data_IF_002896061305
#
_entry.id   IF_002896061305
#
_cell.length_a   1.000
_cell.length_b   1.000
_cell.length_c   1.000
_cell.angle_alpha   90.00
_cell.angle_beta   90.00
_cell.angle_gamma   90.00
#
_symmetry.space_group_name_H-M   'P 1'
#
loop_
_entity.id
_entity.type
_entity.pdbx_description
1 polymer ?
#
# COMPACT_ATOMS: atom_id res chain seq x y z
N UNK A 1 -4.42 2.03 -3.89
CA UNK A 1 -4.96 3.14 -4.63
C UNK A 1 -4.48 2.43 -5.83
N UNK A 2 -5.60 2.45 -7.23
CA UNK A 2 -5.61 1.88 -8.20
C UNK A 2 -4.90 3.01 -9.03
N UNK A 3 -4.50 4.17 -8.97
CA UNK A 3 -4.08 5.51 -9.92
C UNK A 3 -2.91 5.35 -9.65
N UNK A 4 -2.12 4.52 -8.63
CA UNK A 4 -0.73 4.72 -7.92
C UNK A 4 0.22 3.45 -8.89
N UNK A 5 0.91 3.86 -9.96
CA UNK A 5 1.83 2.91 -10.74
C UNK A 5 3.03 3.58 -10.59
N UNK A 6 4.08 2.43 -11.30
CA UNK A 6 5.71 3.27 -10.98
C UNK A 6 5.54 4.38 -11.90
N UNK A 7 4.93 4.78 -12.63
CA UNK A 7 5.49 5.96 -13.66
C UNK A 7 4.07 7.32 -12.82
N UNK A 8 3.49 6.80 -12.22
CA UNK A 8 2.89 7.81 -11.25
C UNK A 8 2.41 7.48 -9.85
N UNK A 9 3.51 7.33 -9.19
CA UNK A 9 3.92 6.69 -7.56
C UNK A 9 2.64 7.87 -6.60
N UNK A 10 2.13 8.91 -7.52
CA UNK A 10 1.70 10.25 -6.28
C UNK A 10 2.24 10.45 -4.95
N UNK A 11 3.50 10.18 -5.22
CA UNK A 11 4.78 10.60 -3.81
C UNK A 11 5.64 11.85 -4.47
N UNK A 12 5.26 12.72 -3.06
CA UNK A 12 6.47 13.66 -2.95
C UNK A 12 7.82 13.51 -1.88
N UNK A 13 8.59 14.05 -1.98
CA UNK A 13 9.48 14.57 -1.20
C UNK A 13 10.10 15.66 -0.58
N UNK A 14 9.63 15.45 0.95
CA UNK A 14 9.31 16.63 1.73
C UNK A 14 11.15 16.73 2.21
N UNK A 15 11.57 17.61 1.23
CA UNK A 15 12.96 17.66 1.35
C UNK A 15 13.77 18.85 2.88
N UNK A 16 12.77 19.32 3.88
CA UNK A 16 12.83 19.84 4.98
C UNK A 16 13.29 18.84 6.10
N UNK A 17 11.90 17.74 5.90
CA UNK A 17 11.74 16.44 6.74
C UNK A 17 12.37 15.20 6.50
N UNK A 18 13.45 15.13 5.00
CA UNK A 18 13.90 14.29 4.78
C UNK A 18 12.81 12.94 4.61
N UNK A 19 11.19 13.03 3.99
CA UNK A 19 10.26 12.06 4.06
C UNK A 19 9.56 12.12 2.67
N UNK A 20 9.03 10.60 2.44
CA UNK A 20 8.10 10.58 1.55
C UNK A 20 6.88 10.65 1.71
N UNK A 21 6.35 11.75 1.08
CA UNK A 21 4.64 12.15 1.59
C UNK A 21 3.98 11.42 0.29
N UNK A 22 3.05 10.17 0.80
CA UNK A 22 1.85 10.22 -0.56
C UNK A 22 0.55 11.10 -0.42
N UNK A 23 0.26 11.14 -1.78
CA UNK A 23 -0.83 12.43 -2.37
C UNK A 23 -1.73 11.63 -2.96
N UNK A 24 -2.90 12.53 -3.23
CA UNK A 24 -3.43 11.74 -4.14
C UNK A 24 -4.57 10.73 -3.89
N UNK A 25 -5.37 10.85 -2.98
CA UNK A 25 -6.24 9.07 -2.90
C UNK A 25 -7.15 8.89 -3.57
N UNK A 26 -7.32 9.83 -4.58
CA UNK A 26 -9.04 10.02 -5.45
C UNK A 26 -9.49 8.22 -5.96
N UNK A 27 -8.12 7.46 -6.11
CA UNK A 27 -8.67 6.24 -6.50
C UNK A 27 -8.47 5.05 -5.60
N UNK A 28 -8.87 5.23 -4.71
CA UNK A 28 -9.18 4.36 -3.77
C UNK A 28 -10.36 3.14 -3.64
N UNK A 29 -10.36 1.98 -3.45
CA UNK A 29 -11.67 1.08 -2.78
C UNK A 29 -11.92 0.51 -4.74
N UNK A 30 -11.42 0.40 -5.53
CA UNK A 30 -11.82 0.08 -6.76
C UNK A 30 -12.61 1.60 -7.57
N UNK A 31 -12.27 2.85 -7.76
CA UNK A 31 -12.85 4.33 -7.88
C UNK A 31 -14.18 4.54 -7.63
N UNK A 32 -14.27 3.82 -6.20
CA UNK A 32 -15.73 4.01 -5.67
C UNK A 32 -16.88 3.22 -6.20
N UNK A 33 -16.49 2.56 -7.31
CA UNK A 33 -17.66 1.47 -8.01
C UNK A 33 -17.76 0.54 -6.92
N UNK A 34 -17.00 -0.16 -5.94
CA UNK A 34 -17.19 -0.99 -5.02
C UNK A 34 -17.46 -2.37 -5.29
N UNK A 35 -17.79 -2.60 -6.13
CA UNK A 35 -18.51 -3.52 -7.14
C UNK A 35 -18.11 -5.19 -7.18
N UNK A 36 -16.26 -4.86 -7.34
CA UNK A 36 -15.44 -5.45 -7.46
C UNK A 36 -14.66 -6.12 -6.45
N UNK A 37 -13.77 -7.14 -6.24
CA UNK A 37 -13.01 -7.64 -4.92
C UNK A 37 -11.54 -6.59 -5.28
N UNK A 38 -10.89 -6.30 -4.00
CA UNK A 38 -9.72 -5.63 -4.32
C UNK A 38 -8.79 -6.14 -4.59
N UNK A 39 -8.26 -5.21 -5.98
CA UNK A 39 -6.88 -6.03 -6.67
C UNK A 39 -5.71 -6.00 -5.52
N UNK A 40 -4.99 -7.05 -5.99
CA UNK A 40 -3.61 -7.14 -5.52
C UNK A 40 -2.84 -6.43 -5.86
N UNK A 41 -1.14 -6.24 -5.25
CA UNK A 41 -0.71 -5.82 -5.53
C UNK A 41 0.04 -6.28 -7.04
N UNK A 42 0.45 -5.56 -8.03
CA UNK A 42 1.04 -5.81 -9.36
C UNK A 42 2.72 -5.23 -9.39
N UNK A 43 2.97 -5.85 -10.01
CA UNK A 43 4.73 -4.79 -10.54
C UNK A 43 4.47 -3.65 -10.95
N UNK A 44 3.46 -3.32 -11.51
CA UNK A 44 3.26 -1.79 -12.41
C UNK A 44 2.47 -1.31 -11.21
N UNK A 45 2.01 -1.77 -10.40
CA UNK A 45 1.40 -0.79 -8.76
C UNK A 45 2.93 -0.71 -7.87
N UNK A 46 3.96 -1.29 -8.29
CA UNK A 46 5.20 -0.69 -7.20
C UNK A 46 5.90 0.23 -7.11
N UNK A 47 6.40 1.11 -6.55
CA UNK A 47 7.29 2.07 -6.23
C UNK A 47 8.66 1.37 -6.49
N UNK A 48 8.85 -0.31 -6.01
CA UNK A 48 10.02 -1.20 -6.38
C UNK A 48 10.09 -1.24 -7.74
N UNK A 49 9.19 -0.68 -9.03
CA UNK A 49 9.59 -0.97 -10.63
C UNK A 49 9.85 0.55 -10.64
N UNK A 50 10.12 1.14 -9.80
CA UNK A 50 10.44 2.75 -10.48
C UNK A 50 12.19 3.01 -10.48
N UNK A 51 12.32 3.94 -11.31
CA UNK A 51 13.63 3.91 -11.78
C UNK A 51 14.55 4.24 -10.33
N UNK A 52 13.89 5.28 -9.68
CA UNK A 52 14.19 5.65 -8.28
C UNK A 52 14.29 4.16 -7.75
N UNK A 53 13.77 3.85 -6.84
CA UNK A 53 14.39 2.42 -6.58
C UNK A 53 15.14 1.84 -7.27
N UNK A 54 15.45 1.55 -8.35
CA UNK A 54 16.74 1.18 -8.72
C UNK A 54 17.79 1.80 -8.82
N UNK A 55 17.80 2.86 -8.96
CA UNK A 55 18.94 4.54 -8.15
C UNK A 55 19.53 4.05 -6.90
N UNK A 56 18.09 3.93 -5.82
CA UNK A 56 18.65 3.46 -4.63
C UNK A 56 19.57 2.43 -4.21
N UNK A 57 18.70 1.54 -4.76
CA UNK A 57 19.17 -0.24 -4.72
C UNK A 57 20.56 -0.05 -4.95
N UNK A 58 21.08 0.18 -6.20
CA UNK A 58 22.39 0.29 -5.94
C UNK A 58 23.68 0.46 -4.94
N UNK A 59 23.11 1.74 -3.97
CA UNK A 59 23.89 1.73 -2.83
C UNK A 59 23.50 1.15 -1.87
N UNK A 60 22.60 0.30 -1.69
CA UNK A 60 22.27 -0.38 -0.51
C UNK A 60 22.71 -1.87 -0.33
N UNK A 61 23.34 -2.11 0.70
CA UNK A 61 23.82 -3.45 1.09
C UNK A 61 22.51 -4.83 1.16
N UNK A 62 22.88 -5.91 1.01
CA UNK A 62 22.06 -6.41 1.27
C UNK A 62 21.62 -6.66 2.62
N UNK A 63 22.52 -6.32 3.23
CA UNK A 63 21.96 -6.51 4.96
C UNK A 63 21.22 -5.28 5.22
N UNK A 64 21.48 -4.20 4.14
CA UNK A 64 20.87 -2.88 4.82
C UNK A 64 19.11 -3.16 4.38
N UNK A 65 19.35 -3.86 2.99
CA UNK A 65 17.91 -4.04 2.66
C UNK A 65 17.01 -4.87 3.49
N UNK A 66 17.56 -6.22 3.71
CA UNK A 66 17.16 -6.93 5.14
C UNK A 66 16.35 -6.59 6.20
N UNK A 67 17.54 -5.52 7.09
CA UNK A 67 17.41 -4.81 8.14
C UNK A 67 16.02 -3.96 7.72
N UNK A 68 15.69 -3.23 6.51
CA UNK A 68 14.70 -2.47 6.54
C UNK A 68 13.35 -3.50 6.00
N UNK A 69 13.35 -4.09 5.60
CA UNK A 69 12.74 -5.48 5.23
C UNK A 69 11.59 -5.85 6.39
N UNK A 70 12.75 -6.31 7.89
CA UNK A 70 11.93 -6.29 9.37
C UNK A 70 11.63 -5.28 9.45
N UNK A 71 12.12 -4.40 9.76
CA UNK A 71 11.26 -2.67 10.54
C UNK A 71 9.96 -2.54 9.43
N UNK A 72 10.00 -2.33 8.30
CA UNK A 72 8.89 -3.00 7.66
C UNK A 72 7.68 -3.18 7.97
N UNK A 73 8.29 -4.67 7.81
CA UNK A 73 6.80 -5.47 8.54
C UNK A 73 6.44 -5.30 9.99
N UNK A 74 7.31 -4.67 10.19
CA UNK A 74 6.48 -4.61 12.19
C UNK A 74 5.71 -2.95 11.94
N UNK A 75 5.88 -2.02 10.87
CA UNK A 75 5.50 -0.89 10.42
C UNK A 75 4.35 -1.06 9.92
N UNK A 76 3.96 -2.13 8.84
CA UNK A 76 3.15 -2.44 7.80
C UNK A 76 1.88 -3.37 9.04
N UNK A 77 2.30 -4.73 9.72
CA UNK A 77 1.22 -5.12 10.76
C UNK A 77 0.90 -4.05 11.84
N UNK A 78 1.56 -3.17 12.19
CA UNK A 78 1.26 -2.12 13.23
C UNK A 78 0.06 -0.98 12.69
N UNK A 79 0.29 -0.42 11.30
CA UNK A 79 -0.86 0.25 10.41
C UNK A 79 -1.88 -0.56 10.57
N UNK A 80 -2.06 -1.63 10.03
CA UNK A 80 -3.00 -2.85 9.95
C UNK A 80 -4.03 -2.57 11.20
N UNK A 81 -3.32 -3.04 12.70
CA UNK A 81 -4.03 -3.36 13.67
C UNK A 81 -4.61 -1.68 14.18
N UNK A 82 -4.07 -0.65 13.80
CA UNK A 82 -4.11 0.97 14.20
C UNK A 82 -5.56 1.03 13.01
N UNK A 83 -5.77 0.46 11.83
CA UNK A 83 -6.59 1.04 10.98
C UNK A 83 -7.87 0.31 11.29
N UNK A 84 -7.70 -0.94 11.77
CA UNK A 84 -8.74 -2.28 12.27
C UNK A 84 -9.53 -1.59 13.09
N UNK A 85 -8.77 -0.76 14.21
CA UNK A 85 -9.43 0.53 15.28
C UNK A 85 -10.14 2.02 15.26
N UNK A 86 -10.05 1.98 13.78
CA UNK A 86 -10.34 2.92 13.28
C UNK A 86 -11.23 3.51 12.67
N UNK A 87 -11.95 1.91 12.26
CA UNK A 87 -13.30 1.64 11.67
C UNK A 87 -14.32 2.22 11.90
N UNK A 88 -14.74 3.37 12.89
CA UNK A 88 -15.68 3.98 13.12
C UNK A 88 -16.23 4.50 12.40
N UNK A 89 -15.40 5.18 11.49
CA UNK A 89 -15.77 6.14 10.08
C UNK A 89 -16.39 6.07 9.33
N UNK A 90 -16.83 4.97 9.32
CA UNK A 90 -17.84 4.09 8.41
C UNK A 90 -19.63 4.57 8.39
N UNK A 91 -19.48 4.79 10.41
CA UNK A 91 -20.56 4.85 10.59
C UNK A 91 -20.76 6.62 10.78
N UNK A 92 -20.13 7.58 10.39
CA UNK A 92 -19.84 8.76 10.45
C UNK A 92 -20.10 9.42 8.94
N UNK A 93 -20.44 8.70 7.95
CA UNK A 93 -20.40 8.72 7.11
C UNK A 93 -22.08 9.75 6.68
N UNK A 94 -21.93 10.79 5.84
CA UNK A 94 -23.10 11.92 5.68
C UNK A 94 -23.66 11.17 4.55
N UNK A 95 -25.55 10.79 5.10
CA UNK A 95 -26.02 10.46 4.37
C UNK A 95 -26.60 10.81 3.10
N UNK A 96 -26.38 12.25 2.76
CA UNK A 96 -26.50 13.02 1.49
C UNK A 96 -25.30 11.92 0.85
N UNK A 97 -24.19 11.42 0.81
CA UNK A 97 -22.82 11.01 -0.40
C UNK A 97 -24.21 9.30 -0.44
N UNK A 98 -24.66 9.23 -0.06
CA UNK A 98 -26.03 7.92 -1.12
C UNK A 98 -25.15 6.66 -0.90
N UNK A 99 -23.99 6.35 -0.22
CA UNK A 99 -23.08 5.44 -0.51
C UNK A 99 -23.89 3.72 0.76
N UNK A 100 -23.99 3.00 -0.02
CA UNK A 100 -24.61 1.71 0.79
C UNK A 100 -23.39 1.30 1.82
N UNK A 101 -23.71 1.79 3.25
CA UNK A 101 -22.95 1.32 3.96
C UNK A 101 -22.36 -0.28 3.79
N UNK A 102 -23.59 -1.05 3.57
CA UNK A 102 -22.93 -2.76 4.05
C UNK A 102 -21.80 -2.93 1.96
N UNK A 103 -21.72 -2.06 1.53
CA UNK A 103 -20.98 -2.16 0.46
C UNK A 103 -19.59 -1.46 0.84
N UNK A 104 -19.57 -0.70 1.29
CA UNK A 104 -18.25 -0.46 2.50
C UNK A 104 -17.84 -1.18 3.09
N UNK A 105 -18.39 -1.72 4.15
CA UNK A 105 -18.51 -2.24 5.54
C UNK A 105 -17.72 -3.83 4.53
N UNK A 106 -18.12 -4.51 3.63
CA UNK A 106 -17.66 -5.05 3.02
C UNK A 106 -16.23 -5.25 2.53
N UNK A 107 -15.83 -4.15 1.93
CA UNK A 107 -14.85 -3.89 0.87
C UNK A 107 -13.50 -3.84 2.72
N UNK A 108 -13.77 -2.86 3.61
CA UNK A 108 -13.36 -2.76 4.61
C UNK A 108 -13.11 -4.41 5.33
N UNK A 109 -13.82 -5.15 5.23
CA UNK A 109 -13.96 -6.68 5.53
C UNK A 109 -12.74 -7.19 5.03
N UNK A 110 -12.75 -7.54 3.42
CA UNK A 110 -11.93 -7.70 2.71
C UNK A 110 -10.39 -6.79 2.61
N UNK A 111 -10.32 -5.29 2.89
CA UNK A 111 -9.40 -5.44 3.39
C UNK A 111 -8.16 -5.66 4.65
N UNK A 112 -8.94 -6.13 5.33
CA UNK A 112 -8.64 -6.70 6.67
C UNK A 112 -8.59 -8.54 6.67
N UNK A 113 -8.67 -8.61 5.97
CA UNK A 113 -9.00 -9.94 6.06
C UNK A 113 -7.69 -10.46 5.97
N UNK A 114 -7.11 -11.75 6.77
CA UNK A 114 -5.54 -11.73 6.90
C UNK A 114 -4.97 -12.77 5.44
N UNK A 115 -5.75 -13.21 4.50
CA UNK A 115 -5.34 -13.99 3.33
C UNK A 115 -5.26 -12.12 2.16
N UNK A 116 -5.60 -11.24 2.77
CA UNK A 116 -5.64 -10.14 1.61
C UNK A 116 -4.04 -9.96 2.27
N UNK A 117 -4.32 -9.89 3.84
CA UNK A 117 -2.87 -8.85 4.18
C UNK A 117 -1.80 -9.85 3.94
N UNK A 118 -1.56 -10.78 4.06
CA UNK A 118 -0.48 -12.28 3.54
C UNK A 118 -0.30 -11.83 2.51
N UNK A 119 -1.15 -12.30 1.36
CA UNK A 119 -1.23 -11.98 0.00
C UNK A 119 -0.34 -10.67 -0.27
N UNK A 120 -0.98 -9.42 -0.15
CA UNK A 120 -0.13 -7.99 -0.48
C UNK A 120 1.14 -8.29 -0.04
N UNK A 121 1.19 -8.88 1.65
CA UNK A 121 2.59 -8.57 2.18
C UNK A 121 3.91 -9.54 0.78
N UNK A 122 3.20 -10.71 0.44
CA UNK A 122 4.07 -11.98 -0.44
C UNK A 122 4.16 -11.21 -1.73
N UNK A 123 3.46 -10.06 -2.21
CA UNK A 123 3.24 -9.71 -3.33
C UNK A 123 4.45 -8.51 -3.74
N UNK A 124 4.59 -7.67 -2.46
CA UNK A 124 5.25 -6.57 -2.07
C UNK A 124 6.96 -7.25 -1.74
N UNK A 125 7.19 -8.86 -1.10
CA UNK A 125 8.28 -9.76 -1.16
C UNK A 125 8.91 -9.92 -2.55
N UNK A 126 8.13 -10.49 -3.57
CA UNK A 126 8.41 -10.89 -4.58
C UNK A 126 8.71 -9.82 -5.69
N UNK A 127 8.00 -8.56 -5.60
CA UNK A 127 8.68 -7.53 -6.26
C UNK A 127 9.86 -6.98 -5.99
N UNK A 128 9.89 -7.20 -4.23
CA UNK A 128 11.75 -6.73 -4.15
C UNK A 128 12.51 -7.56 -4.57
N UNK A 129 12.49 -8.73 -4.64
CA UNK A 129 13.38 -10.16 -4.99
C UNK A 129 13.75 -9.90 -6.44
N UNK A 130 12.47 -9.41 -6.89
CA UNK A 130 13.22 -9.42 -8.74
C UNK A 130 13.51 -8.00 -9.18
N UNK A 131 13.03 -6.77 -8.26
CA UNK A 131 13.80 -5.74 -8.39
C UNK A 131 15.16 -5.16 -7.78
N UNK A 132 15.74 -6.16 -6.89
CA UNK A 132 16.67 -6.01 -6.01
C UNK A 132 17.95 -7.17 -5.48
N UNK A 133 18.51 -7.01 -4.88
CA UNK A 133 19.53 -8.01 -4.72
C UNK A 133 18.88 -8.84 -3.27
N UNK A 134 17.56 -8.29 -2.74
CA UNK A 134 16.98 -8.80 -1.74
C UNK A 134 16.99 -10.41 -1.71
N UNK A 135 17.40 -11.09 -0.75
CA UNK A 135 17.61 -12.78 -0.92
C UNK A 135 18.52 -13.49 -1.59
N UNK A 136 19.43 -13.03 -2.43
CA UNK A 136 20.42 -13.36 -2.95
C UNK A 136 21.53 -13.84 -2.41
#
# INVERSE_FOLDING_TARGET
NEDRTYNNANLLYDIENGRLVSIDYGGILNNVTLDFSLSQLTETDSILCADIFAHINKHVSQKQLSDAVELLKQDYLQCINRSKRQTHFLTSMPTEWAVPSGKIENKVTELFAPSWIDSTWQNFIECLKSNSNYGK
#
